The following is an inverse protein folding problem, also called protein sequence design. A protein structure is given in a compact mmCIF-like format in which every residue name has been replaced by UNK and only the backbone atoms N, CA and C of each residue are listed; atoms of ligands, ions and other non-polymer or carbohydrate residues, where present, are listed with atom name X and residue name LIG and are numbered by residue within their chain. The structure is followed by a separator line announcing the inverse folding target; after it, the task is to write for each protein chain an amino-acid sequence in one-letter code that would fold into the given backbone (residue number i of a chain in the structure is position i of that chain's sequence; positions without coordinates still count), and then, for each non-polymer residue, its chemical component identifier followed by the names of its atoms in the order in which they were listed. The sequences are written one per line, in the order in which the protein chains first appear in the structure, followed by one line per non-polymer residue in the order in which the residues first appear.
data_IF_781346053173
#
_entry.id   IF_781346053173
#
_cell.length_a   1.000
_cell.length_b   1.000
_cell.length_c   1.000
_cell.angle_alpha   90.00
_cell.angle_beta   90.00
_cell.angle_gamma   90.00
#
_symmetry.space_group_name_H-M   'P 1'
#
loop_
_entity.id
_entity.type
_entity.pdbx_description
1 polymer ?
#
# COMPACT_ATOMS: atom_id res chain seq x y z
N UNK A 1 -3.23 27.84 -0.93
CA UNK A 1 -3.46 28.47 0.32
C UNK A 1 -4.08 29.48 0.18
N UNK A 2 -3.74 30.93 -0.51
CA UNK A 2 -4.32 32.36 -0.39
C UNK A 2 -5.65 32.07 -0.48
N UNK A 3 -6.31 30.91 -1.58
CA UNK A 3 -7.63 30.95 -1.88
C UNK A 3 -8.65 30.39 -0.79
N UNK A 4 -8.13 29.55 -0.14
CA UNK A 4 -8.57 28.91 1.09
C UNK A 4 -9.01 29.65 2.38
N UNK A 5 -8.19 31.12 2.52
CA UNK A 5 -8.17 31.57 3.59
C UNK A 5 -9.97 32.36 3.63
N UNK A 6 -9.58 33.32 2.26
CA UNK A 6 -10.98 34.10 1.84
C UNK A 6 -12.31 33.56 2.33
N UNK A 7 -12.89 32.30 2.28
CA UNK A 7 -13.65 31.63 2.23
C UNK A 7 -14.47 31.47 3.82
N UNK A 8 -13.36 31.66 5.14
CA UNK A 8 -13.42 30.83 6.24
C UNK A 8 -13.67 32.07 7.27
N UNK A 9 -12.63 33.45 6.64
CA UNK A 9 -13.05 34.46 7.42
C UNK A 9 -13.50 35.36 6.75
N UNK A 10 -14.76 36.02 7.33
CA UNK A 10 -15.26 37.49 7.37
C UNK A 10 -14.53 38.30 7.91
N UNK A 11 -13.78 39.89 7.31
CA UNK A 11 -13.29 40.55 7.72
C UNK A 11 -14.10 40.81 9.33
N UNK A 12 -12.88 40.49 10.60
CA UNK A 12 -13.18 41.10 11.56
C UNK A 12 -11.98 41.18 12.37
N UNK A 13 -11.59 42.34 12.93
CA UNK A 13 -9.75 42.56 13.92
C UNK A 13 -9.94 41.55 14.71
N UNK A 14 -8.60 40.64 14.77
CA UNK A 14 -8.46 39.39 15.62
C UNK A 14 -7.11 40.27 16.25
N UNK A 15 -6.95 40.42 17.37
CA UNK A 15 -5.73 40.94 18.11
C UNK A 15 -4.81 39.87 17.90
N UNK A 16 -3.59 39.29 17.72
CA UNK A 16 -3.12 38.11 17.02
C UNK A 16 -1.87 38.08 18.58
N UNK A 17 -2.47 36.98 19.44
CA UNK A 17 -1.63 36.22 20.32
C UNK A 17 -1.05 35.19 19.29
N UNK A 18 0.19 35.00 19.46
CA UNK A 18 1.24 33.63 19.14
C UNK A 18 1.30 32.57 19.81
N UNK A 19 1.25 31.43 19.94
CA UNK A 19 1.97 30.51 20.90
C UNK A 19 2.72 29.74 19.92
N UNK A 20 4.18 29.82 20.05
CA UNK A 20 5.20 28.84 19.73
C UNK A 20 5.06 27.41 20.05
N UNK A 21 5.10 26.66 19.56
CA UNK A 21 5.07 25.27 19.23
C UNK A 21 6.88 25.09 19.06
N UNK A 22 6.97 24.50 19.65
CA UNK A 22 8.87 23.94 19.39
C UNK A 22 9.03 22.98 18.48
N UNK A 23 8.83 22.72 17.16
CA UNK A 23 9.10 21.44 15.94
C UNK A 23 10.02 21.93 15.70
N UNK A 24 10.85 20.44 15.91
CA UNK A 24 11.89 20.10 15.29
C UNK A 24 11.70 19.73 13.78
N UNK A 25 11.54 21.10 12.77
CA UNK A 25 11.66 20.92 11.50
C UNK A 25 11.77 22.41 11.75
N UNK A 26 12.77 22.86 10.11
CA UNK A 26 13.04 24.15 9.66
C UNK A 26 12.13 24.90 9.36
N UNK A 27 10.72 24.94 9.83
CA UNK A 27 9.54 25.72 9.15
C UNK A 27 8.69 25.65 10.55
N UNK A 28 8.39 26.94 11.25
CA UNK A 28 7.40 27.39 11.88
C UNK A 28 6.46 27.31 11.32
N UNK A 29 5.64 26.42 12.19
CA UNK A 29 4.17 26.84 11.81
C UNK A 29 3.08 27.58 12.82
N UNK A 30 2.92 28.68 11.92
CA UNK A 30 1.82 30.07 13.08
C UNK A 30 0.59 29.52 13.05
N UNK A 31 0.16 29.11 14.40
CA UNK A 31 -1.12 28.72 14.58
C UNK A 31 -2.12 29.90 15.04
N UNK A 32 -2.98 30.69 14.67
CA UNK A 32 -3.66 31.99 15.14
C UNK A 32 -4.05 31.24 16.48
N UNK A 33 -4.44 31.70 17.58
CA UNK A 33 -5.57 31.65 18.35
C UNK A 33 -6.44 32.53 18.16
N UNK A 34 -7.81 32.34 17.70
CA UNK A 34 -9.02 32.89 17.56
C UNK A 34 -9.84 32.38 19.07
N UNK A 35 -10.40 33.76 19.38
CA UNK A 35 -11.67 33.44 20.26
C UNK A 35 -12.89 32.90 19.26
N UNK A 36 -13.27 31.36 19.62
CA UNK A 36 -13.86 30.89 18.61
C UNK A 36 -15.07 30.79 19.70
N UNK A 37 -16.09 31.16 18.69
CA UNK A 37 -17.42 31.17 19.36
C UNK A 37 -17.72 29.67 19.49
N UNK A 38 -19.03 29.54 20.76
CA UNK A 38 -19.03 28.36 21.39
C UNK A 38 -19.96 27.61 19.96
N UNK A 39 -19.26 26.17 20.20
CA UNK A 39 -19.31 24.74 19.40
C UNK A 39 -18.29 25.05 18.14
N UNK A 40 -17.95 25.95 17.77
CA UNK A 40 -16.20 25.60 16.82
C UNK A 40 -15.30 25.10 17.43
N UNK A 41 -15.44 25.71 18.88
CA UNK A 41 -13.83 24.84 19.43
C UNK A 41 -13.98 23.12 18.99
N UNK A 42 -14.58 22.64 19.27
CA UNK A 42 -15.23 21.39 19.45
C UNK A 42 -14.50 20.38 18.07
N UNK A 43 -14.96 21.79 17.10
CA UNK A 43 -14.26 20.97 15.76
C UNK A 43 -12.85 21.44 15.35
N UNK A 44 -12.45 22.50 15.60
CA UNK A 44 -10.71 22.96 15.90
C UNK A 44 -9.88 21.47 16.64
N UNK A 45 -10.47 21.83 17.58
CA UNK A 45 -9.90 20.76 18.83
C UNK A 45 -9.78 19.11 18.10
N UNK A 46 -11.01 18.80 17.43
CA UNK A 46 -10.80 17.47 16.95
C UNK A 46 -9.72 18.09 15.53
N UNK A 47 -10.05 18.74 14.96
CA UNK A 47 -8.85 18.90 13.59
C UNK A 47 -7.79 18.79 13.84
N UNK A 48 -7.53 19.50 14.99
CA UNK A 48 -5.74 20.07 15.78
C UNK A 48 -5.72 18.18 16.27
N UNK A 49 -6.24 17.63 17.15
CA UNK A 49 -6.28 16.08 17.41
C UNK A 49 -6.01 15.26 16.28
N UNK A 50 -6.82 15.65 15.33
CA UNK A 50 -6.81 14.75 13.78
C UNK A 50 -4.91 15.06 13.12
N UNK A 51 -5.19 16.19 13.15
CA UNK A 51 -3.46 16.51 12.97
C UNK A 51 -2.23 15.96 13.91
N UNK A 52 -2.72 15.83 15.10
CA UNK A 52 -1.62 15.79 15.96
C UNK A 52 -1.25 14.37 16.10
N UNK A 53 -2.42 13.76 15.76
CA UNK A 53 -2.19 12.11 15.42
C UNK A 53 -1.72 11.62 14.13
N UNK A 54 -1.88 12.33 13.41
CA UNK A 54 -1.49 11.93 12.32
C UNK A 54 0.03 12.36 12.19
N UNK A 55 -0.14 13.55 12.75
CA UNK A 55 1.88 13.50 13.08
C UNK A 55 2.60 12.85 13.70
N UNK A 56 1.92 12.35 15.23
CA UNK A 56 2.65 11.22 16.21
C UNK A 56 2.83 10.15 15.35
N UNK A 57 1.96 9.65 14.20
CA UNK A 57 2.08 8.63 14.04
C UNK A 57 3.31 7.94 13.06
N UNK A 58 4.06 9.56 12.26
CA UNK A 58 5.31 9.63 11.42
C UNK A 58 6.28 9.68 12.19
N UNK A 59 6.47 9.70 13.79
CA UNK A 59 8.08 9.81 14.31
C UNK A 59 8.30 8.14 15.09
N UNK A 60 7.66 7.16 14.57
CA UNK A 60 8.00 6.03 14.82
C UNK A 60 8.24 5.25 13.61
N UNK A 61 9.90 5.79 13.26
CA UNK A 61 10.79 5.22 12.49
C UNK A 61 10.86 3.79 12.79
N UNK A 62 9.97 2.88 13.74
CA UNK A 62 10.36 1.49 13.84
C UNK A 62 9.61 0.89 12.44
N UNK A 63 10.51 0.16 11.72
CA UNK A 63 9.77 -0.46 10.64
C UNK A 63 9.31 -1.87 11.38
N UNK A 64 7.76 -1.97 11.31
CA UNK A 64 6.97 -2.65 11.71
C UNK A 64 7.37 -4.38 11.02
N UNK A 65 6.96 -5.15 11.75
CA UNK A 65 7.31 -6.60 11.73
C UNK A 65 7.01 -6.93 10.54
N UNK A 66 7.86 -7.79 10.00
CA UNK A 66 7.57 -8.17 8.33
C UNK A 66 6.45 -9.04 8.28
N UNK A 67 6.37 -9.86 9.56
CA UNK A 67 4.64 -10.64 9.28
C UNK A 67 3.56 -9.63 9.68
N UNK A 68 3.73 -8.62 10.02
CA UNK A 68 2.01 -7.63 10.43
C UNK A 68 2.19 -6.81 9.36
N UNK A 69 3.13 -6.22 8.47
CA UNK A 69 3.56 -5.59 7.17
C UNK A 69 2.44 -6.86 6.29
N UNK A 70 2.89 -8.12 6.32
CA UNK A 70 2.35 -8.95 5.32
C UNK A 70 0.72 -8.98 5.41
N UNK A 71 0.10 -8.42 6.82
CA UNK A 71 -1.04 -8.75 6.69
C UNK A 71 -2.09 -7.59 6.31
N UNK A 72 -1.05 -6.03 6.45
CA UNK A 72 -1.94 -4.99 5.99
C UNK A 72 -2.46 -4.99 4.77
N UNK A 73 -2.28 -5.26 3.93
CA UNK A 73 -3.15 -5.24 2.66
C UNK A 73 -3.88 -5.70 2.87
N UNK A 74 -4.29 -7.44 3.01
CA UNK A 74 -5.33 -8.14 3.71
C UNK A 74 -6.23 -7.57 4.43
N UNK A 75 -5.87 -6.99 5.51
CA UNK A 75 -6.97 -6.44 6.64
C UNK A 75 -7.10 -5.20 6.07
N UNK A 76 -6.36 -4.33 5.15
CA UNK A 76 -7.33 -3.05 4.16
C UNK A 76 -8.53 -3.19 3.20
N UNK A 77 -8.14 -5.03 2.90
CA UNK A 77 -9.53 -5.74 1.90
C UNK A 77 -10.67 -5.82 2.43
N UNK A 78 -10.19 -6.39 3.93
CA UNK A 78 -11.51 -6.87 4.10
C UNK A 78 -12.09 -5.60 5.14
N UNK A 79 -11.09 -4.61 5.26
CA UNK A 79 -11.86 -3.37 6.08
C UNK A 79 -12.81 -2.27 4.94
N UNK A 80 -12.36 -2.41 4.14
CA UNK A 80 -12.99 -1.68 2.48
C UNK A 80 -14.16 -2.45 2.11
N UNK A 81 -14.05 -4.19 2.45
CA UNK A 81 -15.59 -4.49 2.63
C UNK A 81 -16.29 -4.40 3.24
N UNK A 82 -16.11 -3.90 4.39
CA UNK A 82 -17.07 -3.65 5.78
C UNK A 82 -17.33 -2.01 5.63
N UNK A 83 -16.84 -1.22 4.90
CA UNK A 83 -17.23 0.22 4.55
C UNK A 83 -18.66 0.43 4.10
N UNK A 84 -19.18 -0.27 4.43
CA UNK A 84 -20.96 -0.05 4.24
C UNK A 84 -21.34 0.93 5.43
N UNK A 85 -22.70 2.24 4.83
CA UNK A 85 -22.98 2.96 5.72
C UNK A 85 -23.67 2.59 7.09
N UNK A 86 -23.88 1.02 7.08
CA UNK A 86 -24.06 0.20 8.57
C UNK A 86 -23.26 0.13 9.61
N UNK A 87 -22.07 -0.40 9.54
CA UNK A 87 -20.79 -0.87 10.31
C UNK A 87 -19.63 0.57 10.23
N UNK A 88 -19.80 1.13 11.34
CA UNK A 88 -18.83 2.36 11.74
C UNK A 88 -17.48 1.75 12.97
N UNK A 89 -17.77 0.51 13.33
CA UNK A 89 -16.68 0.01 13.96
C UNK A 89 -16.82 -1.81 14.41
N UNK A 90 -15.96 -2.35 14.19
CA UNK A 90 -15.71 -3.66 14.52
C UNK A 90 -14.95 -3.83 16.01
N UNK A 91 -15.13 -5.28 16.12
CA UNK A 91 -14.24 -5.77 17.24
C UNK A 91 -13.41 -6.79 16.57
N UNK A 92 -12.06 -7.01 17.42
CA UNK A 92 -11.15 -7.80 17.01
C UNK A 92 -11.73 -9.30 17.16
N UNK A 93 -12.51 -9.73 17.94
CA UNK A 93 -13.22 -11.21 17.49
C UNK A 93 -13.54 -11.08 16.28
N UNK A 94 -14.95 -10.18 15.35
CA UNK A 94 -15.88 -10.05 14.67
C UNK A 94 -14.85 -9.96 13.76
N UNK A 95 -13.51 -9.03 13.48
CA UNK A 95 -12.67 -9.19 12.47
C UNK A 95 -11.89 -10.72 12.37
N UNK A 96 -11.69 -11.05 13.52
CA UNK A 96 -11.21 -12.37 13.70
C UNK A 96 -12.19 -13.60 12.63
N UNK A 97 -13.27 -13.35 12.74
CA UNK A 97 -14.16 -14.04 11.90
C UNK A 97 -14.06 -14.29 10.20
N UNK A 98 -14.11 -12.57 9.75
CA UNK A 98 -14.00 -12.39 8.66
C UNK A 98 -12.29 -12.44 7.78
N UNK A 99 -11.41 -12.40 8.89
CA UNK A 99 -10.20 -12.15 8.54
C UNK A 99 -9.20 -13.95 8.48
N UNK A 100 -9.94 -14.97 8.93
CA UNK A 100 -9.28 -15.78 9.54
C UNK A 100 -8.23 -15.75 10.15
N UNK A 101 -8.11 -14.51 10.99
CA UNK A 101 -6.88 -14.16 11.55
C UNK A 101 -6.62 -14.30 12.89
N UNK A 102 -6.40 -14.82 14.04
CA UNK A 102 -6.67 -15.24 15.47
C UNK A 102 -6.38 -13.61 16.15
N UNK A 103 -7.74 -13.44 16.60
CA UNK A 103 -8.04 -11.69 17.33
C UNK A 103 -7.00 -11.32 18.51
N UNK A 104 -6.03 -12.24 18.89
CA UNK A 104 -4.88 -12.05 19.41
C UNK A 104 -3.60 -11.38 18.60
N UNK A 105 -3.56 -11.76 17.66
CA UNK A 105 -2.72 -11.60 16.49
C UNK A 105 -3.08 -10.30 15.77
N UNK A 106 -4.23 -9.39 16.06
CA UNK A 106 -4.91 -9.15 15.17
C UNK A 106 -4.75 -7.75 16.23
N UNK A 107 -4.50 -7.97 17.80
CA UNK A 107 -4.68 -7.04 18.28
C UNK A 107 -3.55 -6.46 18.81
N UNK A 108 -2.25 -7.80 18.62
CA UNK A 108 -0.96 -7.76 18.62
C UNK A 108 -0.54 -6.33 17.22
N UNK A 109 -0.72 -6.79 16.07
CA UNK A 109 -0.89 -5.71 14.94
C UNK A 109 -1.14 -4.67 15.09
N UNK A 110 -2.25 -4.78 15.25
CA UNK A 110 -2.63 -2.79 15.68
C UNK A 110 -2.17 -2.29 16.90
N UNK A 111 -1.65 -2.96 17.77
CA UNK A 111 -1.04 -2.35 18.66
C UNK A 111 0.41 -1.51 18.36
N UNK A 112 1.04 -2.09 17.40
CA UNK A 112 2.54 -2.02 16.71
C UNK A 112 2.14 -0.33 15.98
N UNK A 113 1.01 -0.18 15.27
CA UNK A 113 0.44 1.10 14.63
C UNK A 113 0.07 2.13 15.53
N UNK A 114 -0.15 1.98 16.96
CA UNK A 114 -0.30 3.30 17.78
C UNK A 114 -2.05 2.70 18.25
N UNK A 115 -2.53 4.15 19.05
CA UNK A 115 -3.91 3.79 19.20
C UNK A 115 -5.24 3.66 18.26
N UNK A 116 -5.21 2.70 18.55
CA UNK A 116 -5.95 2.23 17.02
C UNK A 116 -7.51 2.14 17.15
N UNK A 117 -7.62 2.44 18.52
CA UNK A 117 -9.32 1.86 19.28
C UNK A 117 -8.97 1.68 20.90
N UNK A 118 -10.36 1.62 21.74
CA UNK A 118 -10.47 0.91 22.86
C UNK A 118 -10.59 0.14 23.25
N UNK A 119 -10.55 -0.69 24.36
CA UNK A 119 -10.33 -2.33 24.76
C UNK A 119 -12.25 -1.71 25.69
N UNK A 120 -13.15 -2.57 24.53
CA UNK A 120 -14.87 -3.23 24.56
C UNK A 120 -15.43 -2.35 23.73
N UNK A 121 -14.94 -1.17 23.43
CA UNK A 121 -15.56 -0.37 21.67
C UNK A 121 -15.07 -0.77 20.88
N UNK A 122 -14.15 -1.53 20.39
CA UNK A 122 -13.41 -1.70 18.88
C UNK A 122 -12.95 -0.85 18.21
N UNK A 123 -12.49 -0.55 16.90
CA UNK A 123 -12.34 -0.12 16.16
C UNK A 123 -13.00 0.59 15.06
N UNK A 124 -12.81 2.13 14.60
CA UNK A 124 -13.54 2.57 13.74
C UNK A 124 -13.08 2.40 12.37
N UNK A 125 -13.81 1.44 11.32
CA UNK A 125 -13.75 1.47 10.31
C UNK A 125 -13.04 2.36 9.40
N UNK A 126 -14.05 3.38 9.37
CA UNK A 126 -13.17 4.65 8.11
C UNK A 126 -11.83 5.19 8.65
N UNK A 127 -11.69 5.21 10.27
CA UNK A 127 -10.40 5.76 10.47
C UNK A 127 -9.39 4.38 10.29
N UNK A 128 -9.42 3.01 10.49
CA UNK A 128 -8.51 2.09 10.05
C UNK A 128 -8.20 1.75 8.52
N UNK A 129 -9.43 2.37 8.25
CA UNK A 129 -9.33 2.57 5.97
C UNK A 129 -8.54 3.21 6.02
N UNK A 130 -8.41 4.74 6.26
CA UNK A 130 -7.44 6.08 6.71
C UNK A 130 -5.70 6.01 6.66
N UNK A 131 -6.02 4.77 8.02
CA UNK A 131 -4.03 4.79 8.78
C UNK A 131 -3.94 3.63 7.92
N UNK A 132 -4.60 2.34 7.22
CA UNK A 132 -4.02 1.71 6.46
C UNK A 132 -3.78 2.23 5.26
N UNK A 133 -4.57 2.92 4.49
CA UNK A 133 -4.28 3.47 3.12
C UNK A 133 -2.93 4.61 2.80
N UNK A 134 -3.07 4.92 4.40
CA UNK A 134 -1.33 5.95 4.56
C UNK A 134 -0.19 4.73 4.42
N UNK A 135 -0.53 3.68 5.74
CA UNK A 135 0.62 3.35 6.01
C UNK A 135 1.44 2.78 4.67
N UNK A 136 0.36 1.94 3.54
CA UNK A 136 0.39 1.14 2.74
C UNK A 136 0.69 1.94 1.49
N UNK A 137 0.52 3.77 1.39
CA UNK A 137 0.87 4.36 0.11
C UNK A 137 -0.28 4.07 -0.33
N UNK A 138 -1.57 3.83 -0.66
CA UNK A 138 -2.20 3.45 -1.79
C UNK A 138 -2.94 4.74 -2.33
N UNK A 139 -2.96 6.16 -1.89
CA UNK A 139 -2.69 7.21 -2.75
C UNK A 139 -2.01 7.44 -3.72
N UNK A 140 -1.03 7.04 -3.95
CA UNK A 140 -0.04 7.55 -5.04
C UNK A 140 0.05 6.31 -6.07
N UNK A 141 -0.18 6.56 -7.39
CA UNK A 141 -0.39 5.96 -8.26
C UNK A 141 1.68 5.24 -8.30
N UNK A 142 1.32 4.01 -8.59
CA UNK A 142 2.62 2.95 -8.26
C UNK A 142 2.84 2.48 -9.93
N UNK A 143 3.63 2.96 -10.68
CA UNK A 143 3.95 3.22 -12.22
C UNK A 143 4.55 1.39 -12.01
N UNK A 144 4.25 0.36 -12.69
CA UNK A 144 4.59 -0.88 -12.97
C UNK A 144 5.06 -1.61 -13.91
N UNK A 145 6.00 -1.79 -14.40
CA UNK A 145 6.83 -2.78 -15.46
C UNK A 145 6.17 -3.95 -15.33
N UNK A 146 5.81 -4.51 -16.43
CA UNK A 146 5.74 -5.76 -16.80
C UNK A 146 6.91 -6.40 -17.39
N UNK A 147 7.48 -7.65 -16.83
CA UNK A 147 8.45 -8.33 -17.80
C UNK A 147 8.17 -9.73 -18.02
N UNK A 148 8.19 -10.21 -19.43
CA UNK A 148 7.20 -11.37 -20.27
C UNK A 148 5.92 -10.93 -20.47
N UNK A 149 5.53 -11.02 -21.29
CA UNK A 149 4.25 -10.69 -22.37
C UNK A 149 3.82 -12.47 -22.78
N UNK A 150 3.65 -13.62 -22.02
CA UNK A 150 2.91 -14.92 -22.32
C UNK A 150 2.18 -14.39 -22.20
N UNK A 151 1.22 -16.16 -21.57
CA UNK A 151 -0.12 -15.96 -21.38
C UNK A 151 -0.20 -15.57 -19.88
N UNK A 152 0.52 -15.42 -18.77
CA UNK A 152 0.39 -14.51 -17.20
C UNK A 152 0.25 -13.29 -17.57
N UNK A 153 1.65 -13.08 -18.35
CA UNK A 153 1.88 -11.29 -18.28
C UNK A 153 0.80 -11.04 -19.12
N UNK A 154 0.32 -11.22 -20.09
CA UNK A 154 -1.11 -10.97 -20.72
C UNK A 154 -2.50 -10.49 -20.00
N UNK A 155 -2.83 -11.68 -18.55
CA UNK A 155 -3.57 -11.77 -18.02
C UNK A 155 -3.31 -11.02 -16.68
N UNK A 156 -2.25 -10.60 -16.66
CA UNK A 156 -1.78 -9.40 -15.26
C UNK A 156 -2.09 -8.04 -15.90
N UNK A 157 -1.88 -7.73 -16.99
CA UNK A 157 -2.16 -6.80 -18.02
C UNK A 157 -3.29 -6.21 -17.94
N UNK A 158 -4.16 -7.53 -18.38
CA UNK A 158 -5.76 -7.10 -18.71
C UNK A 158 -6.69 -7.18 -17.55
N UNK A 159 -6.12 -8.11 -16.09
CA UNK A 159 -7.26 -8.68 -15.31
C UNK A 159 -7.28 -8.01 -14.29
N UNK A 160 -5.59 -7.90 -13.15
CA UNK A 160 -5.59 -8.20 -11.57
C UNK A 160 -5.42 -7.14 -11.26
N UNK A 161 -5.17 -5.72 -12.39
CA UNK A 161 -5.01 -4.31 -11.21
C UNK A 161 -6.28 -3.27 -11.71
N UNK A 162 -6.72 -3.56 -12.28
CA UNK A 162 -8.53 -2.63 -12.81
C UNK A 162 -9.07 -2.74 -11.47
N UNK A 163 -9.17 -3.08 -10.25
CA UNK A 163 -10.09 -3.31 -9.05
C UNK A 163 -8.87 -1.57 -8.08
N UNK A 164 -7.43 -1.58 -8.51
CA UNK A 164 -6.77 -0.87 -7.53
C UNK A 164 -6.36 0.47 -8.81
N UNK A 165 -7.36 1.54 -8.59
CA UNK A 165 -7.02 2.60 -9.33
C UNK A 165 -4.94 3.07 -8.92
N UNK A 166 -4.55 2.54 -8.49
CA UNK A 166 -3.16 3.17 -7.92
C UNK A 166 -2.13 2.17 -8.56
N UNK A 167 -2.60 1.43 -9.15
CA UNK A 167 -1.30 0.09 -9.32
C UNK A 167 -2.02 0.14 -11.16
N UNK A 168 -0.63 0.68 -11.81
CA UNK A 168 -0.74 0.95 -13.19
C UNK A 168 0.34 0.29 -13.82
N UNK A 169 0.43 -1.00 -14.77
CA UNK A 169 0.98 -1.44 -15.54
C UNK A 169 1.32 -0.38 -16.80
N UNK A 170 2.54 0.62 -16.79
CA UNK A 170 3.27 1.63 -17.72
C UNK A 170 3.60 1.06 -19.00
N UNK A 171 4.53 -0.06 -19.14
CA UNK A 171 5.18 -0.79 -19.98
C UNK A 171 5.45 -2.26 -19.95
N UNK A 172 5.44 -2.73 -21.41
CA UNK A 172 5.63 -4.42 -20.90
C UNK A 172 7.09 -4.18 -22.07
N UNK A 173 7.59 -5.35 -21.36
CA UNK A 173 8.93 -6.01 -21.69
C UNK A 173 8.66 -7.23 -22.27
N UNK A 174 9.38 -7.70 -23.69
CA UNK A 174 9.50 -9.51 -23.71
C UNK A 174 10.88 -9.48 -24.44
N UNK A 175 11.34 -10.66 -24.82
CA UNK A 175 13.03 -11.09 -25.48
C UNK A 175 12.38 -12.02 -26.68
N UNK A 176 11.44 -12.27 -26.59
CA UNK A 176 10.53 -12.83 -28.14
C UNK A 176 10.65 -11.76 -29.58
N UNK A 177 11.58 -12.57 -30.24
CA UNK A 177 11.47 -11.70 -31.73
C UNK A 177 9.95 -11.04 -32.24
N UNK A 178 9.28 -12.21 -31.98
CA UNK A 178 7.68 -11.84 -32.30
C UNK A 178 6.96 -11.35 -32.04
N UNK A 179 7.57 -10.69 -30.62
CA UNK A 179 6.27 -9.86 -30.03
C UNK A 179 6.76 -8.51 -29.52
N UNK A 180 8.23 -8.08 -29.73
CA UNK A 180 8.92 -7.19 -29.30
C UNK A 180 9.12 -6.04 -30.58
N UNK A 181 9.22 -5.06 -30.32
CA UNK A 181 8.79 -3.69 -31.34
C UNK A 181 7.21 -3.45 -32.10
N UNK A 182 6.30 -4.35 -31.07
CA UNK A 182 4.83 -4.42 -32.00
C UNK A 182 4.13 -4.22 -30.87
N UNK A 183 2.66 -3.45 -31.16
CA UNK A 183 1.61 -3.45 -30.60
C UNK A 183 0.80 -4.77 -30.51
N UNK A 184 0.47 -5.22 -29.69
CA UNK A 184 -0.34 -6.59 -29.05
C UNK A 184 -1.12 -5.99 -27.92
N UNK A 185 -2.54 -5.89 -28.20
CA UNK A 185 -3.74 -6.29 -27.72
C UNK A 185 -3.45 -4.31 -27.14
N UNK A 186 -2.98 -3.27 -28.00
CA UNK A 186 -3.07 -1.98 -27.63
C UNK A 186 -1.85 -1.47 -26.91
N UNK A 187 -1.07 -2.24 -26.57
CA UNK A 187 0.35 -2.48 -25.47
C UNK A 187 1.30 -2.54 -26.64
N UNK A 188 2.47 -1.62 -26.91
CA UNK A 188 3.84 -1.60 -27.20
C UNK A 188 4.51 -2.29 -25.96
N UNK A 189 5.05 -3.56 -26.82
CA UNK A 189 6.09 -4.29 -26.15
C UNK A 189 7.81 -3.83 -26.73
N UNK A 190 8.06 -3.73 -25.52
CA UNK A 190 9.53 -3.61 -25.50
C UNK A 190 10.36 -4.29 -25.66
N UNK A 191 11.15 -4.82 -26.42
CA UNK A 191 12.87 -5.19 -25.90
C UNK A 191 13.30 -4.80 -24.87
N UNK A 192 13.90 -5.96 -23.72
CA UNK A 192 14.12 -6.33 -22.45
C UNK A 192 15.72 -5.46 -22.20
N UNK A 193 16.38 -5.36 -23.25
CA UNK A 193 17.27 -4.52 -23.26
C UNK A 193 17.33 -3.01 -23.00
N UNK A 194 15.80 -2.64 -23.11
CA UNK A 194 15.69 -1.01 -23.41
C UNK A 194 15.57 -0.64 -21.62
N UNK A 195 15.10 -1.54 -21.30
CA UNK A 195 14.26 -1.69 -19.52
C UNK A 195 15.09 -0.31 -18.63
N UNK A 196 16.14 0.25 -18.85
CA UNK A 196 16.67 0.84 -17.97
C UNK A 196 16.35 2.19 -18.68
N UNK A 197 16.41 2.40 -19.97
CA UNK A 197 15.86 3.81 -20.81
C UNK A 197 14.21 4.05 -20.09
N UNK A 198 13.24 3.01 -21.10
CA UNK A 198 12.03 3.25 -20.94
C UNK A 198 11.37 3.37 -19.61
N UNK A 199 11.91 2.49 -18.22
CA UNK A 199 11.12 2.82 -16.77
C UNK A 199 11.52 3.62 -16.50
N UNK A 200 12.91 4.80 -16.60
CA UNK A 200 13.42 6.04 -16.22
C UNK A 200 12.19 7.15 -16.79
N UNK A 201 11.74 6.87 -18.38
CA UNK A 201 11.21 7.60 -19.19
C UNK A 201 9.78 7.68 -18.78
N UNK A 202 9.12 6.27 -18.24
CA UNK A 202 7.94 5.99 -17.91
C UNK A 202 7.86 6.16 -15.79
N UNK A 203 9.10 6.75 -15.13
CA UNK A 203 8.55 6.71 -14.08
C UNK A 203 8.60 5.61 -13.09
N UNK A 204 8.84 4.35 -13.66
CA UNK A 204 8.26 2.99 -13.36
C UNK A 204 9.05 2.82 -11.46
N UNK A 205 8.16 2.29 -10.45
CA UNK A 205 8.85 2.29 -9.26
C UNK A 205 8.83 1.21 -9.06
N UNK A 206 8.06 -0.29 -9.46
CA UNK A 206 7.70 -1.43 -9.23
C UNK A 206 7.64 -2.69 -10.61
N UNK A 207 8.14 -3.42 -10.26
CA UNK A 207 8.33 -4.36 -11.93
C UNK A 207 8.07 -5.91 -11.22
N UNK A 208 7.35 -5.98 -12.28
CA UNK A 208 6.71 -7.82 -11.89
C UNK A 208 7.55 -8.49 -13.49
N UNK A 209 7.76 -9.61 -13.00
CA UNK A 209 8.66 -10.77 -13.55
C UNK A 209 7.74 -11.83 -13.76
N UNK A 210 7.29 -12.22 -15.08
CA UNK A 210 6.76 -13.53 -15.22
C UNK A 210 7.27 -14.09 -16.34
N UNK A 211 8.35 -14.05 -16.83
CA UNK A 211 9.38 -14.90 -17.52
C UNK A 211 9.66 -16.47 -16.93
N UNK A 212 9.88 -17.54 -17.51
CA UNK A 212 10.21 -18.83 -17.07
C UNK A 212 11.45 -18.67 -16.19
N UNK A 213 11.91 -19.71 -15.13
CA UNK A 213 12.72 -19.64 -14.59
C UNK A 213 14.10 -19.77 -15.30
N UNK A 214 14.72 -20.20 -16.35
CA UNK A 214 15.72 -20.13 -17.09
C UNK A 214 16.57 -19.00 -17.30
N UNK A 215 15.08 -18.30 -17.39
CA UNK A 215 15.65 -16.51 -17.80
C UNK A 215 15.56 -15.26 -16.95
N UNK A 216 14.57 -15.96 -15.65
CA UNK A 216 14.51 -15.12 -14.53
C UNK A 216 16.12 -13.81 -13.89
N UNK A 217 17.09 -14.54 -13.93
CA UNK A 217 18.11 -14.42 -13.42
C UNK A 217 18.35 -13.11 -14.17
N UNK A 218 18.60 -13.21 -15.57
CA UNK A 218 19.12 -12.20 -16.74
C UNK A 218 17.53 -11.05 -16.86
N UNK A 219 16.93 -11.00 -16.79
CA UNK A 219 15.36 -10.61 -16.56
C UNK A 219 15.31 -9.44 -15.54
N UNK A 220 15.99 -9.92 -14.23
CA UNK A 220 15.87 -9.27 -12.73
C UNK A 220 17.44 -8.27 -12.92
N UNK A 221 18.18 -9.14 -13.82
CA UNK A 221 19.76 -8.18 -13.94
C UNK A 221 19.46 -6.75 -14.80
N UNK A 222 18.53 -6.32 -15.89
CA UNK A 222 17.88 -5.95 -16.50
C UNK A 222 17.08 -4.58 -15.95
N UNK A 223 16.29 -5.41 -14.95
CA UNK A 223 15.53 -4.44 -14.44
C UNK A 223 15.87 -4.00 -12.84
N UNK A 224 17.26 -4.17 -12.26
CA UNK A 224 18.46 -4.18 -11.42
C UNK A 224 19.09 -2.67 -12.26
N UNK A 225 19.27 -2.63 -13.55
CA UNK A 225 19.99 -2.03 -14.15
C UNK A 225 19.68 -0.38 -14.26
N UNK A 226 17.73 -0.69 -14.18
CA UNK A 226 16.91 0.18 -14.58
C UNK A 226 16.58 1.01 -13.14
N UNK A 227 16.88 1.17 -12.15
CA UNK A 227 17.28 1.10 -11.01
C UNK A 227 15.83 0.87 -10.46
N UNK A 228 15.23 -0.38 -10.47
CA UNK A 228 13.86 -0.97 -10.05
C UNK A 228 14.25 -1.51 -8.71
N UNK A 229 13.79 -1.55 -7.53
CA UNK A 229 14.01 -1.93 -6.53
C UNK A 229 12.86 -2.85 -5.77
N UNK A 230 11.69 -3.01 -6.38
CA UNK A 230 10.85 -3.63 -5.93
C UNK A 230 10.57 -4.41 -6.51
N UNK A 231 10.18 -6.08 -6.93
CA UNK A 231 10.33 -6.65 -7.62
C UNK A 231 9.08 -7.70 -7.29
N UNK A 232 8.42 -7.93 -7.96
CA UNK A 232 7.42 -8.98 -8.12
C UNK A 232 7.51 -10.33 -8.85
N UNK A 233 8.03 -11.25 -8.54
CA UNK A 233 8.80 -12.49 -9.33
C UNK A 233 7.88 -13.77 -9.47
N UNK A 234 7.19 -14.10 -10.12
CA UNK A 234 6.52 -15.16 -10.45
C UNK A 234 7.28 -16.91 -10.72
N UNK A 235 8.33 -16.55 -11.27
CA UNK A 235 9.83 -17.70 -11.26
C UNK A 235 10.01 -17.95 -10.27
N UNK A 236 9.91 -19.82 -9.57
CA UNK A 236 9.99 -20.08 -7.96
C UNK A 236 11.34 -20.31 -7.79
N UNK A 237 12.04 -20.05 -8.76
CA UNK A 237 13.69 -20.20 -8.34
C UNK A 237 14.62 -18.41 -7.56
N UNK A 238 15.30 -19.12 -6.85
CA UNK A 238 15.62 -17.71 -6.01
C UNK A 238 16.68 -16.94 -7.07
N UNK A 239 16.59 -15.78 -6.93
CA UNK A 239 17.62 -15.16 -8.20
C UNK A 239 18.73 -14.22 -6.96
N UNK A 240 19.97 -14.32 -7.52
CA UNK A 240 20.73 -12.95 -6.79
C UNK A 240 20.68 -12.09 -7.10
N UNK A 241 20.57 -10.84 -6.02
CA UNK A 241 20.15 -9.42 -6.37
C UNK A 241 20.95 -8.21 -5.34
N UNK A 242 21.59 -7.59 -5.63
CA UNK A 242 21.98 -6.35 -4.59
C UNK A 242 21.28 -6.43 -3.04
N UNK A 243 21.68 -6.00 -2.21
CA UNK A 243 20.96 -5.77 -0.83
C UNK A 243 19.94 -5.04 -0.87
N UNK A 244 19.62 -3.81 -1.54
CA UNK A 244 18.88 -2.58 -1.76
C UNK A 244 17.31 -3.57 -2.18
N UNK A 245 17.73 -4.35 -3.66
CA UNK A 245 16.61 -4.55 -3.76
C UNK A 245 15.52 -5.82 -3.19
N UNK A 246 14.45 -5.61 -3.70
CA UNK A 246 13.64 -6.50 -2.54
C UNK A 246 12.85 -7.49 -3.93
N UNK A 247 13.01 -8.81 -3.54
CA UNK A 247 12.55 -9.71 -4.46
C UNK A 247 11.21 -10.54 -3.64
N UNK A 248 10.09 -10.45 -4.12
CA UNK A 248 8.37 -11.09 -3.40
C UNK A 248 9.01 -12.43 -4.56
N UNK A 249 8.76 -13.16 -3.92
CA UNK A 249 8.05 -14.55 -4.95
C UNK A 249 6.71 -15.46 -4.93
N UNK A 250 6.28 -15.58 -5.67
CA UNK A 250 4.43 -15.72 -6.37
C UNK A 250 5.21 -17.45 -6.82
N UNK A 251 4.90 -18.73 -5.42
CA UNK A 251 5.00 -19.73 -6.51
C UNK A 251 3.40 -20.85 -5.68
N UNK A 252 3.03 -20.60 -7.12
CA UNK A 252 1.69 -21.42 -6.82
C UNK A 252 1.75 -22.93 -6.40
N UNK A 253 2.67 -23.24 -6.71
CA UNK A 253 3.21 -24.87 -6.49
C UNK A 253 3.29 -25.06 -5.33
N UNK A 254 3.98 -24.24 -4.36
CA UNK A 254 4.03 -24.24 -3.35
C UNK A 254 2.96 -24.81 -1.95
N UNK A 255 2.40 -22.91 -2.36
CA UNK A 255 0.63 -22.64 -2.17
C UNK A 255 -0.03 -23.98 -2.32
N UNK A 256 0.03 -24.51 -3.68
CA UNK A 256 -1.09 -25.48 -3.76
C UNK A 256 -0.99 -26.90 -2.65
N UNK A 257 0.59 -27.48 -3.13
CA UNK A 257 1.26 -28.34 -1.99
C UNK A 257 1.00 -28.21 -0.47
N UNK A 258 1.20 -27.25 -0.27
CA UNK A 258 0.42 -26.75 1.18
C UNK A 258 -1.02 -26.47 1.60
N UNK A 259 -1.75 -26.53 0.49
CA UNK A 259 -3.05 -26.71 0.43
C UNK A 259 -3.32 -28.12 0.95
N UNK A 260 -2.68 -29.01 -0.44
CA UNK A 260 -3.49 -30.23 -0.52
C UNK A 260 -2.95 -30.66 1.05
N UNK A 261 -1.83 -30.87 1.61
CA UNK A 261 -1.15 -30.50 3.19
C UNK A 261 -1.97 -30.96 4.03
N UNK A 262 -2.79 -29.54 4.04
CA UNK A 262 -4.07 -28.74 4.72
C UNK A 262 -5.07 -29.79 5.01
N UNK A 263 -5.74 -30.02 4.16
CA UNK A 263 -6.98 -31.28 3.23
C UNK A 263 -6.84 -32.25 3.83
N UNK A 264 -5.66 -32.79 3.31
CA UNK A 264 -5.27 -34.31 4.30
C UNK A 264 -5.02 -34.61 5.15
N UNK A 265 -4.22 -33.44 6.46
CA UNK A 265 -4.12 -33.52 7.70
C UNK A 265 -4.80 -33.27 8.70
N UNK A 266 -5.85 -31.86 8.69
CA UNK A 266 -6.74 -31.01 9.10
C UNK A 266 -8.36 -31.44 8.89
N UNK A 267 -8.82 -31.88 7.36
CA UNK A 267 -10.14 -32.00 7.05
C UNK A 267 -10.90 -32.68 8.16
N UNK A 268 -10.65 -33.73 9.23
CA UNK A 268 -11.60 -34.27 9.95
C UNK A 268 -11.65 -32.99 11.46
N UNK A 269 -11.03 -31.85 11.50
CA UNK A 269 -11.59 -31.28 12.27
C UNK A 269 -12.85 -30.46 12.42
N UNK A 270 -13.60 -30.45 11.39
CA UNK A 270 -15.13 -30.14 10.92
C UNK A 270 -16.08 -31.01 10.73
N UNK A 271 -15.92 -32.61 10.69
CA UNK A 271 -16.65 -33.51 10.62
C UNK A 271 -17.85 -33.21 12.15
#
# INVERSE_FOLDING_TARGET
MQAFEHRLFGKRNCDKTFVTVPFYFPHTLFLPTCNLAPGLETCYTKYVKLLTRSVVMREKTDTLPKATAKRLPLYLRYLKMLDDPGISRIKSNEFSEITQIPSATIRRDFSQLGELGRSGYGYDVPFLIDVFNNILNTKEEKRIALVGYGNLGKALKHNNFRRNENLNIVCVFDNDPALINRVIDGEMIYPIDRFAEIAKAKNVTVAISTVPSKYSQSAIDEIVKGNVTAILNFAPDRVTVPAYVNVQYIDLTTELQTLIYFDENYSEVFS
#
